data_IF_769811730789
#
_entry.id   IF_769811730789
#
_cell.length_a   1.000
_cell.length_b   1.000
_cell.length_c   1.000
_cell.angle_alpha   90.00
_cell.angle_beta   90.00
_cell.angle_gamma   90.00
#
_symmetry.space_group_name_H-M   'P 1'
#
loop_
_entity.id
_entity.type
_entity.pdbx_description
1 polymer ?
#
# COMPACT_ATOMS: atom_id res chain seq x y z
N UNK A 1 -22.46 -32.93 -0.39
CA UNK A 1 -21.43 -32.91 -0.89
C UNK A 1 -20.54 -34.64 -0.42
N UNK A 2 -20.73 -35.26 0.22
CA UNK A 2 -20.91 -36.57 0.69
C UNK A 2 -21.12 -37.84 -0.84
N UNK A 3 -22.29 -37.44 -1.19
CA UNK A 3 -22.65 -38.51 -1.94
C UNK A 3 -21.87 -37.76 -3.72
N UNK A 4 -21.68 -36.81 -3.87
CA UNK A 4 -20.42 -35.91 -4.75
C UNK A 4 -19.44 -36.71 -4.97
N UNK A 5 -19.14 -36.81 -3.65
CA UNK A 5 -17.40 -37.38 -3.87
C UNK A 5 -17.24 -39.12 -4.04
N UNK A 6 -18.37 -39.40 -3.79
CA UNK A 6 -18.46 -40.79 -4.55
C UNK A 6 -18.32 -41.08 -6.12
N UNK A 7 -18.97 -40.38 -7.06
CA UNK A 7 -19.21 -39.87 -7.85
C UNK A 7 -18.19 -39.28 -8.82
N UNK A 8 -16.81 -39.20 -8.32
CA UNK A 8 -15.58 -38.41 -8.41
C UNK A 8 -14.67 -39.08 -8.97
N UNK A 9 -13.70 -39.04 -9.85
CA UNK A 9 -12.14 -40.06 -10.14
C UNK A 9 -11.53 -39.96 -8.35
N UNK A 10 -11.01 -41.41 -8.14
CA UNK A 10 -10.05 -41.38 -7.00
C UNK A 10 -8.65 -41.61 -7.64
N UNK A 11 -8.03 -41.34 -7.04
CA UNK A 11 -6.00 -41.45 -7.26
C UNK A 11 -5.77 -42.57 -8.25
N UNK A 12 -6.41 -43.62 -8.16
CA UNK A 12 -6.64 -44.93 -8.72
C UNK A 12 -7.01 -44.78 -9.96
N UNK A 13 -7.92 -44.20 -10.37
CA UNK A 13 -8.94 -44.33 -11.53
C UNK A 13 -8.03 -43.73 -12.33
N UNK A 14 -7.11 -42.41 -12.01
CA UNK A 14 -6.52 -41.37 -13.36
C UNK A 14 -5.29 -41.71 -13.32
N UNK A 15 -4.35 -42.20 -12.34
CA UNK A 15 -3.15 -42.19 -12.36
C UNK A 15 -2.82 -43.53 -12.76
N UNK A 16 -2.12 -43.40 -13.57
CA UNK A 16 -1.16 -45.05 -13.83
C UNK A 16 0.51 -45.02 -13.81
N UNK A 17 0.87 -43.94 -14.06
CA UNK A 17 2.35 -43.81 -13.64
C UNK A 17 2.57 -42.39 -13.34
N UNK A 18 3.95 -42.37 -12.01
CA UNK A 18 4.14 -40.99 -12.00
C UNK A 18 6.12 -40.98 -11.77
N UNK A 19 6.78 -40.26 -12.34
CA UNK A 19 7.66 -40.20 -12.12
C UNK A 19 8.22 -38.31 -11.97
N UNK A 20 8.95 -38.42 -10.99
CA UNK A 20 9.83 -37.09 -10.76
C UNK A 20 11.47 -36.94 -10.30
N UNK A 21 11.95 -36.30 -11.60
CA UNK A 21 13.86 -36.55 -11.39
C UNK A 21 13.71 -37.94 -11.53
N UNK A 22 13.37 -38.75 -12.26
CA UNK A 22 13.95 -40.71 -12.29
C UNK A 22 13.00 -41.25 -11.29
N UNK A 23 12.49 -40.98 -9.87
CA UNK A 23 11.63 -41.43 -8.79
C UNK A 23 10.50 -41.74 -9.00
N UNK A 24 9.51 -42.70 -8.92
CA UNK A 24 8.52 -42.85 -8.72
C UNK A 24 7.85 -42.02 -7.26
N UNK A 25 6.73 -41.35 -7.81
CA UNK A 25 5.99 -41.01 -6.84
C UNK A 25 4.56 -41.28 -6.60
N UNK A 26 4.24 -41.14 -5.62
CA UNK A 26 2.80 -42.41 -5.20
C UNK A 26 1.87 -40.71 -5.14
N UNK A 27 0.62 -41.39 -4.39
CA UNK A 27 -0.78 -40.53 -4.12
C UNK A 27 -0.32 -39.66 -3.08
N UNK A 28 0.89 -39.83 -1.97
CA UNK A 28 1.14 -39.08 -0.63
C UNK A 28 1.27 -37.97 -1.35
N UNK A 29 1.96 -37.73 -2.07
CA UNK A 29 2.71 -36.58 -2.97
C UNK A 29 1.51 -35.56 -3.48
N UNK A 30 0.74 -36.09 -3.97
CA UNK A 30 -0.98 -35.59 -4.19
C UNK A 30 -1.67 -35.14 -2.95
N UNK A 31 -2.24 -33.55 -3.48
CA UNK A 31 -3.13 -33.34 -2.28
C UNK A 31 -4.15 -33.20 -3.11
N UNK A 32 -5.90 -33.72 -2.22
CA UNK A 32 -6.68 -33.83 -3.59
C UNK A 32 -7.74 -32.67 -3.29
N UNK A 33 -8.12 -31.74 -4.22
CA UNK A 33 -9.11 -30.05 -3.80
C UNK A 33 -10.31 -30.94 -4.90
N UNK A 34 -11.42 -29.97 -4.11
CA UNK A 34 -12.66 -30.01 -5.13
C UNK A 34 -13.10 -29.36 -5.77
N UNK A 35 -13.38 -28.81 -7.27
CA UNK A 35 -13.47 -27.97 -7.97
C UNK A 35 -15.23 -28.33 -8.07
N UNK A 36 -16.21 -27.26 -8.41
CA UNK A 36 -18.08 -27.93 -8.54
C UNK A 36 -17.83 -27.99 -9.88
N UNK A 37 -16.84 -27.61 -10.79
CA UNK A 37 -17.01 -27.57 -12.25
C UNK A 37 -16.15 -29.20 -13.12
N UNK A 38 -15.12 -29.07 -12.22
CA UNK A 38 -14.11 -30.40 -12.68
C UNK A 38 -14.38 -31.45 -11.73
N UNK A 39 -14.92 -31.56 -10.88
CA UNK A 39 -14.73 -32.36 -9.61
C UNK A 39 -13.81 -32.91 -8.79
N UNK A 40 -12.95 -33.47 -8.46
CA UNK A 40 -12.08 -34.37 -7.23
C UNK A 40 -10.71 -33.57 -9.11
N UNK A 41 -9.75 -32.72 -7.95
CA UNK A 41 -8.89 -32.17 -8.99
C UNK A 41 -7.38 -32.69 -7.98
N UNK A 42 -6.75 -33.21 -8.52
CA UNK A 42 -4.90 -33.60 -8.10
C UNK A 42 -3.96 -32.51 -7.83
N UNK A 43 -3.37 -32.15 -7.35
CA UNK A 43 -2.55 -31.44 -6.93
C UNK A 43 -0.85 -31.33 -6.34
N UNK A 44 -0.30 -31.85 -7.33
CA UNK A 44 1.23 -32.05 -7.22
C UNK A 44 2.14 -31.33 -6.39
N UNK A 45 2.72 -31.21 -4.92
CA UNK A 45 3.47 -30.07 -4.45
C UNK A 45 2.77 -29.15 -3.61
N UNK A 46 1.29 -29.28 -3.32
CA UNK A 46 0.60 -28.25 -2.93
C UNK A 46 0.60 -28.16 -1.36
N UNK A 47 0.68 -27.01 -1.11
CA UNK A 47 0.79 -26.62 0.25
C UNK A 47 1.60 -27.63 1.11
N UNK A 48 2.62 -28.01 0.77
CA UNK A 48 3.36 -29.15 1.43
C UNK A 48 4.73 -28.68 2.31
N UNK A 49 4.55 -28.50 3.35
CA UNK A 49 5.68 -28.46 4.32
C UNK A 49 7.50 -28.86 3.57
N UNK A 50 7.55 -29.85 2.64
CA UNK A 50 8.87 -30.37 2.58
C UNK A 50 8.04 -30.06 0.62
N UNK A 51 8.75 -29.24 0.54
CA UNK A 51 9.07 -28.49 -0.78
C UNK A 51 9.54 -29.38 -2.09
N UNK A 52 9.24 -30.07 -2.91
CA UNK A 52 10.03 -30.39 -4.19
C UNK A 52 10.63 -30.03 -4.46
N UNK A 53 12.12 -29.49 -5.25
CA UNK A 53 12.46 -28.77 -5.83
C UNK A 53 13.53 -29.25 -6.94
N UNK A 54 13.82 -29.09 -8.45
CA UNK A 54 14.44 -29.79 -9.05
C UNK A 54 16.22 -28.83 -9.27
N UNK A 55 16.99 -29.57 -9.42
CA UNK A 55 18.11 -29.10 -9.47
C UNK A 55 18.97 -29.04 -10.77
N UNK A 56 18.28 -29.56 -11.72
CA UNK A 56 18.74 -29.45 -13.28
C UNK A 56 17.24 -29.24 -14.12
N UNK A 57 17.78 -28.50 -15.77
CA UNK A 57 16.85 -28.71 -16.63
C UNK A 57 16.62 -29.89 -17.65
N UNK A 58 15.20 -29.74 -18.24
CA UNK A 58 15.45 -30.76 -19.00
C UNK A 58 13.84 -31.77 -18.43
N UNK A 59 13.50 -32.65 -19.47
CA UNK A 59 12.39 -33.24 -19.31
C UNK A 59 12.42 -34.26 -18.46
N UNK A 60 13.70 -35.19 -18.24
CA UNK A 60 13.63 -35.97 -17.49
C UNK A 60 13.65 -35.83 -16.05
N UNK A 61 14.52 -34.44 -15.82
CA UNK A 61 14.61 -33.63 -14.04
C UNK A 61 12.78 -33.09 -13.83
N UNK A 62 12.23 -33.27 -14.71
CA UNK A 62 10.71 -32.67 -14.00
C UNK A 62 9.71 -33.86 -13.75
N UNK A 63 8.13 -33.45 -13.97
CA UNK A 63 7.19 -34.07 -13.52
C UNK A 63 6.95 -35.19 -14.67
N UNK A 64 6.66 -36.48 -14.79
CA UNK A 64 6.15 -37.20 -16.10
C UNK A 64 5.24 -38.19 -15.28
N UNK A 65 3.68 -37.86 -15.81
CA UNK A 65 2.38 -38.73 -15.65
C UNK A 65 2.08 -39.40 -16.52
N UNK A 66 1.94 -40.40 -16.44
CA UNK A 66 0.67 -41.55 -17.30
C UNK A 66 -0.65 -41.19 -17.10
N UNK A 67 -1.40 -40.40 -17.14
CA UNK A 67 -2.90 -40.98 -16.68
C UNK A 67 -4.18 -41.45 -17.53
N UNK A 68 -4.65 -42.04 -17.31
CA UNK A 68 -5.73 -42.88 -18.02
C UNK A 68 -7.40 -41.99 -18.04
N UNK A 69 -8.06 -42.02 -18.83
CA UNK A 69 -9.27 -41.45 -18.88
C UNK A 69 -10.41 -41.85 -19.86
N UNK A 70 -11.01 -42.41 -19.08
CA UNK A 70 -12.18 -43.34 -19.93
C UNK A 70 -13.02 -42.77 -19.79
N UNK A 71 -13.42 -43.06 -21.12
CA UNK A 71 -13.86 -42.39 -22.09
C UNK A 71 -15.60 -42.63 -21.99
N UNK A 72 -16.05 -43.69 -21.52
CA UNK A 72 -17.51 -44.31 -20.93
C UNK A 72 -17.93 -43.47 -19.89
N UNK A 73 -17.05 -42.81 -19.54
CA UNK A 73 -17.47 -42.04 -18.06
C UNK A 73 -17.64 -40.70 -18.26
N UNK A 74 -17.93 -40.29 -19.51
CA UNK A 74 -17.66 -39.15 -19.62
C UNK A 74 -19.70 -39.02 -20.41
N UNK A 75 -20.15 -37.97 -19.80
CA UNK A 75 -21.45 -37.12 -19.80
C UNK A 75 -21.61 -36.82 -21.91
N UNK A 76 -22.38 -37.08 -22.09
CA UNK A 76 -23.20 -37.18 -23.81
C UNK A 76 -22.69 -35.62 -24.16
N UNK A 77 -23.22 -34.50 -23.05
CA UNK A 77 -22.56 -33.32 -23.71
C UNK A 77 -21.39 -32.82 -23.33
N UNK A 78 -20.41 -33.37 -23.38
CA UNK A 78 -18.91 -33.29 -22.82
C UNK A 78 -18.59 -32.29 -24.40
N UNK A 79 -17.85 -31.64 -24.67
CA UNK A 79 -17.11 -31.69 -25.82
C UNK A 79 -15.81 -32.19 -26.05
N UNK A 80 -15.31 -31.99 -24.95
CA UNK A 80 -13.98 -32.61 -25.51
C UNK A 80 -13.07 -33.99 -24.31
N UNK A 81 -12.45 -34.72 -24.88
CA UNK A 81 -11.85 -35.54 -23.63
C UNK A 81 -10.45 -35.74 -23.42
N UNK A 82 -10.11 -35.86 -22.29
CA UNK A 82 -8.63 -35.02 -21.68
C UNK A 82 -9.04 -35.22 -20.13
N UNK A 83 -7.60 -34.33 -20.10
CA UNK A 83 -7.17 -34.00 -18.66
C UNK A 83 -6.92 -32.39 -18.45
N UNK A 84 -7.67 -31.42 -17.78
CA UNK A 84 -7.40 -30.13 -17.43
C UNK A 84 -5.98 -29.89 -16.48
N UNK A 85 -4.96 -29.31 -16.99
CA UNK A 85 -3.61 -29.36 -16.24
C UNK A 85 -3.38 -27.35 -16.12
N UNK A 86 -3.20 -27.52 -14.92
CA UNK A 86 -3.15 -26.05 -14.18
C UNK A 86 -1.81 -25.95 -13.48
N UNK A 87 -0.77 -25.11 -13.66
CA UNK A 87 0.50 -24.27 -13.58
C UNK A 87 0.37 -23.05 -12.14
N UNK A 88 0.66 -23.45 -11.19
CA UNK A 88 0.67 -22.42 -10.05
C UNK A 88 1.62 -22.54 -8.66
N UNK A 89 1.26 -21.87 -8.01
CA UNK A 89 2.32 -21.40 -7.13
C UNK A 89 1.80 -22.30 -5.77
N UNK A 90 2.53 -22.81 -5.21
CA UNK A 90 2.22 -23.62 -4.25
C UNK A 90 1.35 -23.37 -2.90
N UNK A 91 1.18 -21.81 -2.79
CA UNK A 91 0.40 -21.10 -1.69
C UNK A 91 -0.40 -20.48 -2.43
N UNK A 92 -0.99 -21.01 -3.78
CA UNK A 92 -1.58 -20.33 -4.73
C UNK A 92 -3.06 -20.79 -4.34
N UNK A 93 -4.32 -20.68 -4.67
CA UNK A 93 -5.40 -21.62 -4.82
C UNK A 93 -5.54 -21.71 -6.45
N UNK A 94 -5.53 -23.00 -6.90
CA UNK A 94 -5.74 -23.38 -8.30
C UNK A 94 -7.31 -22.90 -8.82
N UNK A 95 -7.02 -22.03 -9.39
CA UNK A 95 -8.14 -21.50 -10.94
C UNK A 95 -8.32 -22.92 -12.02
N UNK A 96 -8.61 -23.81 -11.89
CA UNK A 96 -8.76 -24.31 -12.91
C UNK A 96 -9.72 -23.85 -14.12
N UNK A 97 -10.55 -23.35 -14.28
CA UNK A 97 -11.29 -22.80 -15.34
C UNK A 97 -10.55 -21.71 -16.20
N UNK A 98 -9.88 -21.04 -15.29
CA UNK A 98 -9.15 -19.46 -16.13
C UNK A 98 -7.75 -19.84 -16.99
N UNK A 99 -7.07 -20.73 -15.58
CA UNK A 99 -5.40 -20.51 -16.03
C UNK A 99 -5.08 -22.12 -16.95
N UNK A 100 -6.30 -22.37 -17.01
CA UNK A 100 -5.97 -24.11 -17.38
C UNK A 100 -6.17 -24.61 -18.61
N UNK A 101 -5.22 -25.33 -18.80
CA UNK A 101 -4.50 -25.79 -19.98
C UNK A 101 -5.40 -27.22 -20.82
N UNK A 102 -5.51 -28.08 -21.45
CA UNK A 102 -6.25 -29.25 -22.23
C UNK A 102 -5.58 -29.94 -22.12
N UNK A 103 -5.15 -31.40 -21.99
CA UNK A 103 -4.35 -31.93 -22.50
C UNK A 103 -5.07 -33.31 -23.06
N UNK A 104 -5.28 -33.63 -24.47
CA UNK A 104 -5.82 -34.72 -25.31
C UNK A 104 -5.78 -36.07 -24.86
N UNK A 105 -6.33 -36.75 -24.75
CA UNK A 105 -6.20 -38.39 -25.19
C UNK A 105 -5.43 -38.53 -26.04
N UNK A 106 -4.86 -39.72 -26.18
CA UNK A 106 -3.52 -40.04 -27.36
C UNK A 106 -2.06 -39.53 -27.65
N UNK A 107 -2.29 -38.47 -27.11
CA UNK A 107 -1.27 -37.91 -26.51
C UNK A 107 0.06 -37.36 -25.95
N UNK A 108 1.11 -37.28 -25.98
CA UNK A 108 1.90 -36.90 -25.15
C UNK A 108 1.76 -34.97 -25.12
N UNK A 109 1.47 -34.25 -24.07
CA UNK A 109 1.56 -32.77 -23.73
C UNK A 109 2.68 -32.89 -23.01
N UNK A 110 3.73 -31.58 -23.46
CA UNK A 110 4.95 -31.26 -22.77
C UNK A 110 4.57 -29.74 -22.26
N UNK A 111 4.80 -29.18 -21.40
CA UNK A 111 4.47 -28.30 -20.26
C UNK A 111 6.07 -27.51 -20.08
N UNK A 112 6.91 -26.70 -20.96
CA UNK A 112 8.30 -26.59 -20.92
C UNK A 112 7.85 -25.31 -19.96
N UNK A 113 8.51 -24.89 -19.02
CA UNK A 113 8.14 -24.07 -17.74
C UNK A 113 9.04 -22.81 -17.28
N UNK A 114 8.57 -21.47 -17.41
CA UNK A 114 9.32 -20.30 -16.95
C UNK A 114 8.89 -19.88 -16.05
N UNK A 115 9.33 -19.45 -15.03
CA UNK A 115 9.27 -18.50 -13.41
C UNK A 115 9.44 -17.38 -13.52
N UNK A 116 8.54 -16.81 -13.05
CA UNK A 116 8.84 -15.49 -12.96
C UNK A 116 8.31 -14.61 -11.70
N UNK A 117 8.47 -13.97 -11.23
CA UNK A 117 8.23 -12.87 -9.54
C UNK A 117 8.09 -11.28 -10.34
N UNK A 118 6.77 -11.28 -9.77
CA UNK A 118 6.66 -9.35 -9.62
C UNK A 118 6.55 -9.18 -8.48
N UNK A 119 6.92 -8.14 -8.18
CA UNK A 119 6.66 -7.38 -7.01
C UNK A 119 6.58 -6.10 -7.09
N UNK A 120 5.47 -5.47 -6.77
CA UNK A 120 4.79 -4.57 -7.12
C UNK A 120 4.89 -3.43 -5.56
N UNK A 121 4.84 -1.77 -5.79
CA UNK A 121 4.87 -1.17 -4.88
C UNK A 121 3.54 -0.69 -4.51
N UNK A 122 3.67 -0.49 -2.92
CA UNK A 122 2.19 -0.78 -1.99
C UNK A 122 1.55 0.92 -1.61
N UNK A 123 2.19 1.73 -2.61
CA UNK A 123 1.83 3.01 -2.50
C UNK A 123 1.33 4.09 -3.60
N UNK A 124 0.74 4.79 -4.16
CA UNK A 124 0.22 5.89 -4.69
C UNK A 124 -1.16 5.02 -5.80
N UNK A 125 -1.21 5.55 -6.70
CA UNK A 125 -2.99 5.03 -7.86
C UNK A 125 -2.46 3.93 -7.65
N UNK A 126 -1.77 3.15 -7.64
CA UNK A 126 -1.60 1.14 -7.94
C UNK A 126 -1.60 0.56 -6.67
N UNK A 127 -2.46 0.33 -5.93
CA UNK A 127 -1.83 -0.50 -4.48
C UNK A 127 -2.20 -2.10 -4.70
N UNK A 128 -0.89 -2.33 -4.32
CA UNK A 128 -1.07 -3.99 -4.33
C UNK A 128 -1.93 -4.19 -2.65
N UNK A 129 -2.62 -5.27 -2.71
CA UNK A 129 -2.70 -5.83 -1.16
C UNK A 129 -1.84 -6.96 -1.58
N UNK A 130 -1.25 -7.64 -0.58
CA UNK A 130 -1.36 -9.23 0.38
C UNK A 130 -2.51 -9.30 1.02
N UNK A 131 -3.28 -9.32 1.65
CA UNK A 131 -4.03 -9.17 2.82
C UNK A 131 -5.44 -9.88 2.30
N UNK A 132 -5.51 -11.18 1.94
CA UNK A 132 -7.06 -11.50 2.18
C UNK A 132 -7.88 -10.99 2.96
N UNK A 133 -8.97 -11.30 2.26
CA UNK A 133 -10.40 -9.86 3.08
C UNK A 133 -11.14 -11.27 4.04
N UNK A 134 -12.08 -10.56 5.24
CA UNK A 134 -12.40 -11.95 6.51
C UNK A 134 -12.86 -12.47 5.09
N UNK A 135 -13.03 -13.60 5.75
CA UNK A 135 -13.90 -14.88 5.50
C UNK A 135 -14.23 -15.32 3.89
N UNK A 136 -12.88 -15.09 3.68
CA UNK A 136 -11.81 -15.77 1.68
C UNK A 136 -11.95 -16.95 2.08
N UNK A 137 -12.87 -17.64 1.32
CA UNK A 137 -12.99 -19.26 1.31
C UNK A 137 -11.85 -20.00 0.81
N UNK A 138 -10.90 -19.28 -0.06
CA UNK A 138 -10.12 -20.13 -0.96
C UNK A 138 -8.72 -20.06 -0.20
N UNK A 139 -8.17 -21.60 -0.09
CA UNK A 139 -7.07 -21.88 0.78
C UNK A 139 -5.65 -21.36 -0.22
N UNK A 140 -4.76 -20.60 1.16
CA UNK A 140 -3.58 -19.96 0.70
C UNK A 140 -3.33 -18.66 0.78
N UNK A 141 -2.66 -18.04 -0.05
CA UNK A 141 -2.39 -16.33 -0.01
C UNK A 141 -3.38 -15.47 -0.83
N UNK A 142 -3.39 -14.36 -0.55
CA UNK A 142 -4.35 -13.71 -1.72
C UNK A 142 -4.21 -13.56 -3.07
N UNK A 143 -5.13 -13.45 -3.52
CA UNK A 143 -5.20 -13.63 -5.18
C UNK A 143 -6.31 -12.72 -5.49
N UNK A 144 -6.42 -12.10 -6.50
CA UNK A 144 -6.97 -10.99 -7.61
C UNK A 144 -8.01 -11.78 -7.84
N UNK A 145 -8.11 -12.57 -8.41
CA UNK A 145 -8.93 -13.65 -8.76
C UNK A 145 -9.90 -13.88 -7.73
N UNK A 146 -9.46 -14.18 -6.68
CA UNK A 146 -10.45 -14.86 -5.60
C UNK A 146 -11.13 -13.18 -5.08
N UNK A 147 -10.38 -12.72 -4.67
CA UNK A 147 -11.13 -11.47 -4.25
C UNK A 147 -12.27 -10.82 -5.41
N UNK A 148 -12.25 -11.35 -7.00
CA UNK A 148 -13.27 -10.61 -7.50
C UNK A 148 -14.72 -11.52 -7.72
N UNK A 149 -14.16 -13.15 -7.44
CA UNK A 149 -15.37 -14.00 -7.18
C UNK A 149 -15.68 -13.57 -5.87
N UNK A 150 -15.32 -13.46 -4.45
CA UNK A 150 -15.88 -12.92 -3.51
C UNK A 150 -16.69 -11.26 -3.11
N UNK A 151 -16.25 -10.86 -4.24
CA UNK A 151 -16.81 -9.67 -4.64
C UNK A 151 -18.23 -9.71 -5.19
N UNK A 152 -18.30 -10.70 -6.71
CA UNK A 152 -19.65 -11.26 -7.20
C UNK A 152 -20.50 -11.70 -5.72
N UNK A 153 -20.00 -12.44 -5.27
CA UNK A 153 -20.60 -13.47 -4.12
C UNK A 153 -21.69 -12.23 -3.43
N UNK A 154 -20.72 -11.37 -2.42
CA UNK A 154 -20.98 -10.44 -1.94
C UNK A 154 -22.46 -9.16 -2.71
N UNK A 155 -22.27 -9.21 -3.73
CA UNK A 155 -23.57 -8.47 -4.64
C UNK A 155 -24.51 -9.57 -5.01
N UNK A 156 -24.25 -10.52 -5.16
CA UNK A 156 -25.57 -11.70 -5.14
C UNK A 156 -25.61 -11.91 -4.28
N UNK A 157 -25.57 -12.08 -2.90
CA UNK A 157 -26.29 -12.12 -1.68
C UNK A 157 -26.87 -10.59 -1.02
N UNK A 158 -26.34 -9.26 -1.53
CA UNK A 158 -27.13 -8.39 -1.61
C UNK A 158 -28.42 -7.75 -2.05
N UNK A 159 -28.30 -8.32 -3.59
CA UNK A 159 -29.63 -8.10 -4.34
C UNK A 159 -30.61 -8.81 -4.66
N UNK A 160 -29.93 -10.02 -4.83
CA UNK A 160 -30.80 -11.54 -5.53
C UNK A 160 -31.07 -12.55 -3.92
N UNK A 161 -30.49 -11.88 -2.88
CA UNK A 161 -30.52 -12.86 -1.77
C UNK A 161 -30.37 -14.66 -1.52
N UNK A 162 -29.25 -14.59 -2.11
CA UNK A 162 -28.72 -16.14 -2.63
C UNK A 162 -27.42 -15.86 -3.13
N UNK A 163 -26.52 -16.54 -3.30
CA UNK A 163 -24.90 -16.89 -3.91
C UNK A 163 -24.71 -17.72 -4.77
N UNK A 164 -24.26 -17.46 -5.94
CA UNK A 164 -24.07 -18.48 -7.14
C UNK A 164 -23.42 -19.89 -6.47
N UNK A 165 -24.03 -20.85 -7.15
CA UNK A 165 -23.28 -21.67 -6.87
C UNK A 165 -21.94 -22.70 -7.54
N UNK A 166 -21.93 -21.74 -8.33
CA UNK A 166 -20.34 -22.15 -8.76
C UNK A 166 -19.39 -21.76 -8.29
N UNK A 167 -19.19 -20.90 -6.98
CA UNK A 167 -18.40 -20.48 -6.37
C UNK A 167 -18.37 -20.92 -5.11
N UNK A 168 -17.26 -21.01 -4.10
CA UNK A 168 -17.91 -21.93 -2.62
C UNK A 168 -18.37 -20.56 -1.99
N UNK A 169 -18.88 -20.93 -1.06
CA UNK A 169 -19.87 -19.92 0.26
C UNK A 169 -18.84 -19.18 1.16
N UNK A 170 -19.18 -18.07 1.04
CA UNK A 170 -18.23 -17.01 2.16
C UNK A 170 -18.60 -17.25 4.18
N UNK A 171 -20.15 -18.03 4.39
CA UNK A 171 -20.49 -18.39 5.05
C UNK A 171 -21.29 -19.27 5.44
N UNK A 172 -21.27 -19.88 6.23
CA UNK A 172 -21.45 -21.62 6.12
C UNK A 172 -23.60 -21.28 6.39
N UNK A 173 -23.82 -19.95 6.95
CA UNK A 173 -25.46 -19.67 6.50
C UNK A 173 -25.46 -19.16 5.28
N UNK A 174 -24.62 -19.29 4.36
CA UNK A 174 -25.49 -18.88 3.05
C UNK A 174 -25.84 -19.76 2.25
N UNK A 175 -27.12 -19.50 1.27
CA UNK A 175 -27.73 -20.15 1.06
C UNK A 175 -27.26 -20.29 -1.12
N UNK A 176 -27.43 -21.19 -1.49
CA UNK A 176 -27.39 -21.56 -2.67
C UNK A 176 -28.62 -20.97 -3.69
N UNK A 177 -28.09 -20.43 -4.88
CA UNK A 177 -29.66 -19.85 -5.61
C UNK A 177 -30.09 -20.96 -6.30
N UNK A 178 -31.27 -21.28 -6.17
CA UNK A 178 -31.88 -22.29 -6.71
C UNK A 178 -31.79 -22.39 -8.54
N UNK A 179 -31.22 -23.27 -8.92
CA UNK A 179 -31.33 -23.41 -10.52
C UNK A 179 -32.45 -23.66 -11.25
N UNK A 180 -33.50 -23.97 -11.12
CA UNK A 180 -34.81 -24.04 -11.37
C UNK A 180 -35.52 -22.54 -10.94
N UNK A 181 -34.94 -21.81 -10.09
CA UNK A 181 -35.69 -20.53 -10.25
C UNK A 181 -35.31 -19.24 -11.23
N UNK A 182 -36.43 -19.36 -12.02
CA UNK A 182 -35.46 -17.77 -13.41
C UNK A 182 -35.57 -16.72 -12.79
N UNK A 183 -36.05 -16.13 -11.88
CA UNK A 183 -35.69 -15.15 -11.17
C UNK A 183 -34.78 -14.84 -10.29
N UNK A 184 -33.87 -15.71 -9.71
CA UNK A 184 -32.79 -15.81 -9.31
C UNK A 184 -31.44 -15.65 -10.00
N UNK A 185 -32.21 -16.66 -11.28
CA UNK A 185 -31.20 -16.68 -12.31
C UNK A 185 -30.95 -15.39 -12.85
N UNK A 186 -32.18 -14.99 -13.51
CA UNK A 186 -32.08 -13.78 -14.17
C UNK A 186 -31.54 -12.43 -13.66
N UNK A 187 -31.56 -12.67 -11.70
CA UNK A 187 -30.72 -11.49 -11.25
C UNK A 187 -29.58 -11.57 -11.10
N UNK A 188 -28.82 -12.81 -10.84
CA UNK A 188 -27.18 -13.34 -11.03
C UNK A 188 -26.50 -12.56 -12.12
N UNK A 189 -27.28 -12.80 -13.21
CA UNK A 189 -27.19 -12.58 -14.88
C UNK A 189 -27.11 -11.21 -14.99
N UNK A 190 -28.23 -10.32 -14.33
CA UNK A 190 -28.39 -9.15 -14.82
C UNK A 190 -26.73 -8.35 -13.49
N UNK A 191 -26.52 -8.73 -12.31
CA UNK A 191 -25.90 -8.27 -11.48
C UNK A 191 -24.52 -8.31 -11.92
N UNK A 192 -24.31 -9.51 -12.61
CA UNK A 192 -22.70 -10.25 -13.40
C UNK A 192 -22.71 -8.87 -14.61
N UNK A 193 -23.49 -8.61 -14.99
CA UNK A 193 -23.39 -7.39 -16.30
C UNK A 193 -23.21 -6.36 -15.54
N UNK A 194 -23.57 -5.80 -15.10
CA UNK A 194 -24.10 -4.48 -14.50
C UNK A 194 -22.50 -4.50 -13.80
N UNK A 195 -21.89 -5.63 -13.09
CA UNK A 195 -20.81 -5.16 -12.20
C UNK A 195 -19.41 -5.15 -13.07
N UNK A 196 -19.31 -6.29 -14.86
CA UNK A 196 -18.90 -6.32 -15.59
C UNK A 196 -18.86 -5.16 -16.34
N UNK A 197 -20.12 -4.15 -16.94
CA UNK A 197 -20.15 -3.68 -17.89
C UNK A 197 -20.37 -2.08 -17.51
N UNK A 198 -21.05 -2.06 -16.56
CA UNK A 198 -21.77 -0.29 -15.77
C UNK A 198 -20.89 0.39 -14.99
N UNK A 199 -20.25 -0.60 -13.85
CA UNK A 199 -19.81 -0.17 -12.63
C UNK A 199 -18.69 -1.30 -12.27
N UNK A 200 -17.59 -1.76 -13.06
CA UNK A 200 -16.36 -1.97 -12.98
C UNK A 200 -16.03 -1.83 -11.42
N UNK A 201 -15.61 -0.40 -11.19
CA UNK A 201 -15.22 -0.10 -9.81
C UNK A 201 -15.83 -0.36 -8.99
N UNK A 202 -16.82 -1.09 -8.53
CA UNK A 202 -17.63 -1.47 -7.66
C UNK A 202 -17.00 -2.96 -7.05
N UNK A 203 -15.46 -3.41 -7.60
CA UNK A 203 -15.41 -4.12 -6.99
C UNK A 203 -13.66 -4.26 -7.14
N UNK A 204 -12.95 -3.27 -6.02
CA UNK A 204 -11.73 -3.16 -5.54
C UNK A 204 -10.78 -4.41 -5.15
N UNK A 205 -10.78 -5.15 -6.11
CA UNK A 205 -9.30 -5.72 -5.87
C UNK A 205 -8.39 -5.84 -6.18
N UNK A 206 -7.63 -5.08 -5.78
CA UNK A 206 -6.17 -4.65 -6.17
C UNK A 206 -5.15 -6.16 -6.21
N UNK A 207 -4.29 -6.54 -7.28
CA UNK A 207 -2.91 -7.13 -7.26
C UNK A 207 -2.55 -7.01 -5.98
N UNK A 208 -1.49 -8.55 -6.03
CA UNK A 208 -0.61 -8.87 -4.82
C UNK A 208 0.28 -7.98 -4.86
N UNK A 209 0.73 -7.95 -3.81
CA UNK A 209 2.15 -7.20 -3.81
C UNK A 209 3.15 -7.85 -4.48
N UNK A 210 3.47 -8.97 -3.84
CA UNK A 210 4.25 -10.22 -4.47
C UNK A 210 2.89 -10.96 -5.23
N UNK A 211 3.69 -11.66 -6.52
CA UNK A 211 3.12 -12.72 -7.38
C UNK A 211 4.14 -13.72 -8.09
N UNK A 212 4.31 -14.79 -7.83
CA UNK A 212 5.01 -15.75 -8.63
C UNK A 212 3.97 -16.27 -9.59
N UNK A 213 4.67 -16.35 -10.89
CA UNK A 213 3.92 -16.81 -11.90
C UNK A 213 4.63 -17.60 -13.21
N UNK A 214 4.08 -18.69 -13.48
CA UNK A 214 4.67 -19.11 -14.46
C UNK A 214 3.97 -19.00 -15.56
N UNK A 215 4.73 -19.01 -16.86
CA UNK A 215 4.46 -19.14 -18.07
C UNK A 215 5.22 -20.88 -18.68
N UNK A 216 4.08 -21.61 -19.31
CA UNK A 216 4.43 -22.40 -20.08
C UNK A 216 4.28 -22.27 -21.66
N UNK A 217 5.25 -22.89 -22.61
CA UNK A 217 5.24 -23.00 -23.37
C UNK A 217 4.78 -24.26 -23.90
N UNK A 218 3.69 -24.70 -24.34
CA UNK A 218 3.13 -26.21 -24.62
C UNK A 218 3.41 -27.14 -26.18
N UNK A 219 3.95 -28.31 -26.03
CA UNK A 219 4.30 -29.00 -27.38
C UNK A 219 3.53 -30.31 -26.93
N UNK A 220 2.70 -30.91 -28.03
CA UNK A 220 2.11 -31.87 -28.36
C UNK A 220 2.86 -32.65 -29.49
N UNK A 221 2.51 -34.48 -28.83
CA UNK A 221 2.90 -35.13 -29.88
C UNK A 221 2.05 -36.55 -29.88
N UNK A 222 2.28 -37.18 -30.79
CA UNK A 222 1.14 -38.59 -30.51
C UNK A 222 1.79 -39.40 -29.75
N UNK A 223 1.26 -40.03 -28.99
CA UNK A 223 1.64 -41.46 -28.52
C UNK A 223 1.71 -42.72 -29.56
N UNK A 224 2.88 -43.46 -29.36
CA UNK A 224 3.03 -44.87 -30.03
C UNK A 224 2.46 -45.91 -29.52
N UNK A 225 1.76 -46.98 -30.07
CA UNK A 225 1.75 -48.09 -28.79
C UNK A 225 2.73 -48.87 -27.72
N UNK A 226 4.29 -48.67 -28.26
CA UNK A 226 4.52 -49.21 -27.47
C UNK A 226 5.75 -47.96 -26.27
N UNK A 227 4.83 -46.99 -26.38
CA UNK A 227 5.74 -45.77 -25.29
C UNK A 227 5.35 -46.58 -23.89
N UNK A 228 4.56 -47.34 -23.49
CA UNK A 228 4.20 -47.41 -21.93
C UNK A 228 4.59 -48.54 -21.43
N UNK A 229 5.40 -49.29 -22.03
CA UNK A 229 6.14 -50.32 -21.57
C UNK A 229 7.25 -50.30 -19.82
N UNK A 230 7.35 -48.44 -19.71
CA UNK A 230 8.12 -48.06 -18.69
C UNK A 230 7.12 -47.64 -17.88
N UNK A 231 5.74 -48.30 -17.49
CA UNK A 231 4.66 -47.88 -16.70
C UNK A 231 3.39 -49.42 -16.68
N UNK A 232 3.56 -49.59 -17.50
CA UNK A 232 2.62 -51.09 -17.54
C UNK A 232 3.06 -52.08 -18.59
N UNK A 233 3.49 -53.21 -18.49
CA UNK A 233 3.83 -54.19 -19.32
C UNK A 233 2.86 -55.37 -20.07
N UNK A 234 1.74 -55.23 -18.91
CA UNK A 234 0.75 -56.05 -18.73
C UNK A 234 -0.38 -55.76 -20.55
N UNK A 235 -0.72 -54.69 -20.22
CA UNK A 235 -2.17 -53.81 -20.48
C UNK A 235 -1.97 -53.45 -22.18
N UNK A 236 -2.12 -54.37 -23.04
CA UNK A 236 -2.37 -54.13 -24.36
C UNK A 236 -3.47 -53.22 -24.92
N UNK A 237 -3.93 -52.74 -24.45
CA UNK A 237 -5.75 -52.01 -24.42
C UNK A 237 -5.43 -50.88 -25.07
N UNK A 238 -6.21 -50.49 -25.84
CA UNK A 238 -6.21 -49.17 -26.41
C UNK A 238 -5.58 -47.90 -26.31
N UNK A 239 -4.41 -47.56 -26.79
CA UNK A 239 -3.80 -46.42 -26.62
C UNK A 239 -4.52 -44.70 -26.74
N UNK A 240 -5.60 -44.95 -27.07
CA UNK A 240 -6.46 -44.03 -27.10
C UNK A 240 -7.07 -42.86 -25.93
N UNK A 241 -7.04 -43.51 -24.55
CA UNK A 241 -7.31 -43.52 -23.81
C UNK A 241 -6.65 -42.84 -22.67
N UNK A 242 -5.26 -42.86 -23.25
CA UNK A 242 -4.12 -42.63 -21.98
C UNK A 242 -3.99 -41.35 -22.55
N UNK A 243 -3.28 -40.28 -21.54
CA UNK A 243 -2.43 -39.05 -21.81
C UNK A 243 -1.39 -39.10 -21.17
N UNK A 244 -0.58 -38.79 -21.59
CA UNK A 244 0.69 -38.55 -21.16
C UNK A 244 1.30 -37.22 -20.65
N UNK A 245 1.60 -36.53 -19.62
CA UNK A 245 2.22 -35.19 -19.39
C UNK A 245 3.89 -35.37 -18.96
N UNK A 246 4.17 -34.30 -19.33
CA UNK A 246 5.89 -33.92 -19.30
C UNK A 246 5.93 -32.74 -19.01
N UNK A 247 6.20 -32.40 -17.59
CA UNK A 247 6.21 -30.63 -17.04
C UNK A 247 7.65 -30.78 -16.61
N UNK A 248 8.45 -29.40 -17.18
CA UNK A 248 9.85 -29.77 -16.82
C UNK A 248 10.29 -27.58 -17.03
N UNK A 249 11.06 -27.66 -16.18
CA UNK A 249 11.63 -25.96 -16.05
C UNK A 249 12.60 -25.93 -17.67
N UNK A 250 12.32 -25.01 -18.63
CA UNK A 250 13.12 -24.63 -19.54
C UNK A 250 14.51 -24.24 -19.17
N UNK A 251 14.26 -23.46 -18.25
CA UNK A 251 15.72 -22.67 -17.75
C UNK A 251 15.35 -22.63 -16.40
N UNK A 252 16.26 -22.80 -15.35
CA UNK A 252 16.68 -22.52 -13.72
C UNK A 252 16.63 -21.16 -13.78
N UNK A 253 16.42 -20.33 -14.39
CA UNK A 253 16.60 -18.65 -14.64
C UNK A 253 15.24 -18.15 -13.97
N UNK A 254 15.27 -17.82 -13.00
CA UNK A 254 13.60 -16.88 -12.50
C UNK A 254 13.41 -15.19 -12.86
N UNK A 255 12.83 -15.02 -13.77
CA UNK A 255 12.52 -13.52 -14.24
C UNK A 255 11.94 -12.76 -13.25
N UNK A 256 12.66 -11.61 -13.16
CA UNK A 256 12.24 -10.62 -11.57
C UNK A 256 11.90 -9.53 -12.42
N UNK A 257 10.61 -8.56 -11.76
CA UNK A 257 9.68 -7.86 -12.38
C UNK A 257 9.81 -6.95 -10.88
N UNK A 258 10.62 -5.73 -11.04
CA UNK A 258 10.45 -5.53 -9.53
C UNK A 258 10.07 -3.76 -9.96
N UNK A 259 9.15 -3.51 -9.22
CA UNK A 259 8.47 -1.87 -9.77
C UNK A 259 9.06 -0.51 -8.36
N UNK A 260 10.29 0.36 -8.53
CA UNK A 260 10.48 1.40 -7.93
C UNK A 260 10.00 2.33 -8.24
N UNK A 261 10.00 3.10 -7.42
CA UNK A 261 9.79 4.21 -7.99
C UNK A 261 10.60 5.83 -8.41
N UNK A 262 9.52 6.08 -9.93
CA UNK A 262 10.45 6.47 -10.40
C UNK A 262 11.05 7.68 -10.07
N UNK A 263 10.51 8.63 -9.62
CA UNK A 263 11.29 9.45 -8.26
C UNK A 263 10.98 9.39 -6.91
N UNK A 264 12.51 9.56 -5.98
CA UNK A 264 12.66 9.28 -4.03
C UNK A 264 12.43 10.69 -3.78
N UNK A 265 12.37 10.57 -2.59
CA UNK A 265 12.45 11.70 -1.86
C UNK A 265 13.67 12.62 -2.39
N UNK A 266 14.84 11.75 -2.06
CA UNK A 266 16.25 12.36 -2.23
C UNK A 266 16.78 13.32 -3.43
N UNK A 267 16.11 12.19 -4.38
CA UNK A 267 15.82 13.51 -5.95
C UNK A 267 15.01 14.70 -6.13
N UNK A 268 13.83 14.64 -5.05
CA UNK A 268 13.06 15.75 -4.73
C UNK A 268 14.02 17.07 -3.53
N UNK A 269 14.75 16.29 -3.15
CA UNK A 269 15.49 17.23 -2.74
C UNK A 269 16.61 17.60 -3.29
N UNK A 270 17.25 17.18 -3.86
CA UNK A 270 18.26 17.13 -5.39
C UNK A 270 18.02 18.68 -6.14
N UNK A 271 16.52 18.06 -6.92
CA UNK A 271 16.03 18.49 -7.83
C UNK A 271 15.32 20.36 -7.45
N UNK A 272 14.91 20.45 -5.94
CA UNK A 272 14.65 21.39 -4.94
C UNK A 272 15.49 22.54 -4.64
N UNK A 273 16.62 21.65 -4.53
CA UNK A 273 17.76 22.04 -3.84
C UNK A 273 18.96 22.81 -5.54
N UNK A 274 19.02 22.07 -6.59
CA UNK A 274 19.38 22.76 -7.48
C UNK A 274 18.54 23.70 -8.34
N UNK A 275 17.39 23.79 -8.43
CA UNK A 275 16.66 24.78 -8.57
C UNK A 275 17.07 26.21 -7.63
N UNK A 276 16.38 26.16 -6.48
CA UNK A 276 17.07 27.17 -5.67
C UNK A 276 18.47 27.82 -5.96
N UNK A 277 19.11 26.85 -5.82
CA UNK A 277 20.68 27.40 -6.15
C UNK A 277 20.99 27.96 -7.16
N UNK A 278 20.42 27.47 -8.30
CA UNK A 278 20.65 28.15 -9.67
C UNK A 278 19.71 29.56 -9.64
N UNK A 279 18.81 29.51 -9.50
CA UNK A 279 17.74 31.01 -9.71
C UNK A 279 17.65 31.69 -8.83
N UNK A 280 18.63 31.45 -7.42
CA UNK A 280 18.60 32.42 -6.44
C UNK A 280 20.11 32.05 -5.79
N UNK A 281 20.94 31.52 -6.43
CA UNK A 281 21.76 31.56 -6.23
C UNK A 281 22.10 31.15 -4.77
N UNK A 282 21.51 30.43 -4.05
CA UNK A 282 21.77 30.24 -2.57
C UNK A 282 21.85 28.77 -2.31
N UNK A 283 22.81 29.08 -1.54
CA UNK A 283 23.45 27.70 -1.09
C UNK A 283 22.92 27.37 0.50
N UNK A 284 23.10 26.22 0.94
CA UNK A 284 22.46 25.70 2.62
C UNK A 284 22.42 26.59 3.44
N UNK A 285 23.98 27.42 3.19
CA UNK A 285 24.58 28.31 4.24
C UNK A 285 24.07 29.24 4.21
N UNK A 286 23.42 29.91 3.22
CA UNK A 286 22.48 31.21 2.67
C UNK A 286 21.28 31.05 3.56
N UNK A 287 20.88 29.64 2.76
CA UNK A 287 19.23 29.67 3.76
C UNK A 287 19.42 29.72 4.98
N UNK A 288 20.49 29.06 5.88
CA UNK A 288 20.41 28.91 6.96
C UNK A 288 20.98 30.52 7.58
N UNK A 289 21.79 31.12 7.09
CA UNK A 289 21.58 32.66 7.27
C UNK A 289 20.51 33.79 7.34
N UNK A 290 19.65 33.53 6.18
CA UNK A 290 18.42 33.67 5.77
C UNK A 290 17.71 33.66 7.28
N UNK A 291 16.96 32.36 7.76
CA UNK A 291 16.24 31.78 8.84
C UNK A 291 16.65 32.23 9.80
N UNK A 292 18.49 32.63 10.12
CA UNK A 292 18.35 33.77 11.51
C UNK A 292 18.73 35.05 11.29
N UNK A 293 18.25 35.18 9.96
CA UNK A 293 18.27 36.38 9.87
C UNK A 293 16.58 37.57 10.03
N UNK A 294 16.21 36.15 9.59
CA UNK A 294 14.07 36.10 9.55
C UNK A 294 13.89 36.44 11.72
N UNK A 295 14.64 35.45 11.88
CA UNK A 295 14.14 34.99 13.56
C UNK A 295 15.05 36.24 14.81
N UNK A 296 15.83 36.72 14.20
CA UNK A 296 15.99 38.17 14.61
C UNK A 296 15.43 39.04 14.42
N UNK A 297 15.00 39.35 13.33
CA UNK A 297 13.61 40.29 13.12
C UNK A 297 12.48 40.16 13.48
N UNK A 298 12.20 38.50 13.78
CA UNK A 298 10.54 38.31 14.53
C UNK A 298 10.69 39.00 15.71
N UNK A 299 11.79 38.48 16.52
CA UNK A 299 12.03 38.94 17.57
C UNK A 299 12.20 40.36 18.02
N UNK A 300 13.09 40.74 17.24
CA UNK A 300 13.13 42.30 17.20
C UNK A 300 11.94 43.06 16.94
N UNK A 301 10.73 42.49 15.99
CA UNK A 301 9.32 43.07 16.17
C UNK A 301 8.80 43.04 17.38
N UNK A 302 8.68 41.70 17.89
CA UNK A 302 7.91 41.63 18.88
C UNK A 302 8.48 42.48 20.05
N UNK A 303 10.17 42.25 20.24
CA UNK A 303 10.49 43.29 20.95
C UNK A 303 10.20 45.08 21.20
N UNK A 304 9.67 45.86 19.79
CA UNK A 304 9.65 46.77 19.33
C UNK A 304 7.78 46.98 19.96
N UNK A 305 6.71 46.11 19.51
CA UNK A 305 5.86 45.78 19.38
C UNK A 305 4.99 45.82 21.00
N UNK A 306 6.30 45.42 21.98
CA UNK A 306 6.03 44.84 23.43
C UNK A 306 6.52 46.45 23.46
N UNK A 307 7.16 47.12 23.03
CA UNK A 307 8.00 48.65 24.18
C UNK A 307 6.87 49.50 23.72
N UNK A 308 6.47 49.68 22.37
CA UNK A 308 5.42 50.29 21.77
C UNK A 308 4.25 50.34 23.03
N UNK A 309 3.39 49.14 23.77
CA UNK A 309 2.69 48.77 24.22
C UNK A 309 2.85 49.03 26.13
N UNK A 310 4.30 49.11 26.37
CA UNK A 310 4.65 49.45 27.50
C UNK A 310 4.58 51.07 27.68
N UNK A 311 4.98 51.74 26.37
CA UNK A 311 5.07 53.16 26.49
C UNK A 311 3.36 53.36 26.56
N UNK A 312 3.09 53.27 25.71
CA UNK A 312 1.36 53.64 25.91
C UNK A 312 0.75 53.60 27.24
N UNK A 313 0.89 52.51 27.81
CA UNK A 313 0.55 52.34 29.13
C UNK A 313 1.16 53.01 30.20
N UNK A 314 2.41 53.33 30.08
CA UNK A 314 3.19 53.90 30.90
C UNK A 314 2.62 55.55 30.59
N UNK A 315 2.65 56.09 29.06
CA UNK A 315 2.10 57.41 28.82
C UNK A 315 0.24 57.64 29.80
N UNK A 316 -0.30 57.06 29.23
CA UNK A 316 -1.59 57.01 30.27
C UNK A 316 -1.88 56.99 31.45
N UNK A 317 -0.94 55.89 32.03
CA UNK A 317 -0.18 56.32 33.68
C UNK A 317 0.14 57.46 34.17
N UNK A 318 0.84 57.94 33.37
CA UNK A 318 1.42 59.67 34.05
C UNK A 318 0.34 60.32 33.41
N UNK A 319 -0.82 60.37 32.14
CA UNK A 319 -1.61 61.29 32.70
C UNK A 319 -2.65 60.93 33.15
N UNK A 320 -3.22 59.96 33.87
CA UNK A 320 -3.94 60.24 34.69
C UNK A 320 -3.82 60.39 36.49
N UNK A 321 -2.06 60.29 36.26
CA UNK A 321 -1.43 61.39 37.52
C UNK A 321 -1.12 62.34 37.49
N UNK A 322 -1.42 63.01 36.49
CA UNK A 322 -1.43 64.51 36.26
C UNK A 322 -2.99 65.33 36.11
N UNK A 323 -3.79 64.16 36.28
CA UNK A 323 -5.11 64.18 36.68
C UNK A 323 -5.43 64.45 38.37
N UNK A 324 -5.08 63.85 38.49
CA UNK A 324 -5.37 63.16 40.18
C UNK A 324 -4.49 64.46 40.86
N UNK A 325 -3.44 64.72 40.21
CA UNK A 325 -2.74 65.95 41.11
C UNK A 325 -3.64 67.70 40.64
N UNK A 326 -3.99 67.67 39.78
CA UNK A 326 -4.66 68.71 39.42
C UNK A 326 -5.89 69.25 40.30
N UNK A 327 -6.56 67.54 40.57
CA UNK A 327 -7.68 67.80 41.01
C UNK A 327 -7.55 67.77 43.08
N UNK A 328 -6.46 67.46 43.34
CA UNK A 328 -5.79 67.49 44.75
C UNK A 328 -5.80 69.33 44.61
N UNK A 329 -4.98 69.83 43.77
CA UNK A 329 -4.36 71.54 43.40
C UNK A 329 -5.86 72.24 43.63
N UNK A 330 -6.87 71.99 42.70
CA UNK A 330 -7.86 72.15 43.04
C UNK A 330 -9.13 72.45 44.07
N UNK A 331 -9.07 71.43 45.06
CA UNK A 331 -9.75 71.41 45.97
C UNK A 331 -8.90 71.95 47.44
N UNK A 332 -7.39 71.89 47.14
CA UNK A 332 -6.86 72.72 48.53
C UNK A 332 -6.96 74.54 48.32
N UNK A 333 -7.40 74.80 46.86
CA UNK A 333 -7.54 76.46 46.95
C UNK A 333 -8.61 76.89 46.97
N UNK A 334 -9.18 76.40 47.90
CA UNK A 334 -10.52 77.00 49.31
C UNK A 334 -10.01 77.95 49.79
N UNK A 335 -8.92 77.69 50.64
CA UNK A 335 -8.17 78.66 51.53
C UNK A 335 -7.00 79.02 51.46
N UNK A 336 -6.40 80.01 51.22
CA UNK A 336 -5.56 81.18 51.21
C UNK A 336 -5.16 81.36 49.93
N UNK A 337 -4.79 82.77 49.53
CA UNK A 337 -4.61 83.30 48.26
C UNK A 337 -2.98 83.34 48.23
N UNK A 338 -1.72 82.40 47.87
CA UNK A 338 -0.34 82.64 47.17
C UNK A 338 -0.23 83.60 46.11
N UNK A 339 0.60 84.02 46.26
CA UNK A 339 1.30 85.22 45.33
C UNK A 339 1.61 84.22 43.63
N UNK A 340 1.75 85.32 42.28
CA UNK A 340 2.32 84.40 41.33
C UNK A 340 3.48 84.08 41.21
N UNK A 341 4.60 84.30 41.88
CA UNK A 341 5.73 84.00 41.81
C UNK A 341 5.93 82.73 42.42
N UNK A 342 5.15 82.48 43.64
CA UNK A 342 5.33 81.10 44.50
C UNK A 342 5.31 79.99 43.43
N UNK A 343 3.68 80.02 42.78
CA UNK A 343 3.53 79.03 41.66
C UNK A 343 4.18 78.65 40.59
N UNK A 344 4.95 80.16 40.01
CA UNK A 344 6.02 79.53 38.58
C UNK A 344 7.09 78.92 39.14
N UNK A 345 7.65 78.88 40.46
CA UNK A 345 8.75 78.32 41.25
C UNK A 345 8.58 76.92 41.37
N UNK A 346 7.39 76.54 41.91
CA UNK A 346 6.96 75.30 41.84
C UNK A 346 6.72 74.33 40.87
N UNK A 347 6.29 75.09 40.09
CA UNK A 347 5.95 74.54 38.62
C UNK A 347 7.52 73.88 37.52
N UNK A 348 8.69 75.10 37.79
CA UNK A 348 9.53 74.56 36.67
C UNK A 348 10.44 73.70 37.75
N UNK A 349 9.88 73.65 39.11
CA UNK A 349 10.81 72.46 39.68
C UNK A 349 10.33 70.96 39.31
N UNK A 350 8.94 71.00 39.36
CA UNK A 350 8.51 69.51 39.02
C UNK A 350 8.86 69.30 37.50
N UNK A 351 8.99 70.36 37.08
CA UNK A 351 9.39 70.23 35.24
C UNK A 351 10.99 69.34 36.05
N UNK A 352 11.78 69.97 36.18
CA UNK A 352 12.94 69.72 36.52
C UNK A 352 13.47 67.76 36.75
N UNK A 353 12.87 67.82 37.71
CA UNK A 353 12.47 66.58 38.10
C UNK A 353 12.08 65.56 37.74
N UNK A 354 10.68 65.64 36.49
CA UNK A 354 10.34 64.89 35.21
C UNK A 354 11.28 64.65 34.07
N UNK A 355 11.94 65.74 33.70
CA UNK A 355 13.29 65.63 32.90
C UNK A 355 14.24 64.98 33.14
N UNK A 356 14.81 65.06 34.11
CA UNK A 356 16.13 63.88 35.18
C UNK A 356 14.92 62.46 35.14
N UNK A 357 14.15 62.45 35.26
CA UNK A 357 13.59 60.72 35.45
C UNK A 357 13.55 60.17 33.89
N UNK A 358 13.39 60.96 33.27
CA UNK A 358 13.31 60.60 31.74
C UNK A 358 14.27 60.48 31.05
N UNK A 359 15.72 60.94 31.44
CA UNK A 359 16.45 60.95 30.66
C UNK A 359 17.44 59.38 31.59
N UNK A 360 17.03 59.12 32.83
CA UNK A 360 17.84 58.31 33.14
C UNK A 360 17.24 56.70 33.22
N UNK A 361 15.88 57.32 32.83
CA UNK A 361 14.78 55.84 31.73
C UNK A 361 15.75 55.66 30.28
N UNK A 362 15.53 56.97 29.80
CA UNK A 362 16.28 56.55 28.04
C UNK A 362 17.70 56.16 28.36
N UNK A 363 18.66 56.00 29.27
CA UNK A 363 19.64 55.78 29.53
C UNK A 363 19.96 54.17 29.88
N UNK A 364 18.75 53.85 30.81
CA UNK A 364 18.90 52.15 30.92
C UNK A 364 17.86 51.48 29.76
N UNK A 365 17.58 51.86 28.58
CA UNK A 365 16.29 51.49 27.49
C UNK A 365 17.82 51.48 26.75
N UNK A 366 18.80 52.52 26.40
CA UNK A 366 19.52 52.40 25.55
C UNK A 366 20.91 51.62 25.60
N UNK A 367 21.37 51.23 27.01
CA UNK A 367 22.25 50.05 27.24
C UNK A 367 21.68 48.86 27.25
N UNK A 368 20.33 47.97 27.31
CA UNK A 368 19.51 46.98 26.95
C UNK A 368 19.76 47.06 25.67
N UNK A 369 19.45 47.74 24.92
CA UNK A 369 19.26 47.77 23.55
C UNK A 369 21.06 47.85 22.75
N UNK A 370 22.15 48.17 23.76
CA UNK A 370 23.57 47.82 22.85
C UNK A 370 23.50 45.92 23.37
N UNK A 371 23.47 45.55 24.77
CA UNK A 371 23.39 44.28 25.28
C UNK A 371 22.70 43.43 24.66
N UNK A 372 21.71 43.60 23.78
CA UNK A 372 21.24 42.78 22.77
C UNK A 372 21.56 42.69 21.36
N UNK A 373 22.13 44.15 20.88
CA UNK A 373 22.97 43.82 19.65
C UNK A 373 24.36 43.44 19.49
N UNK A 374 24.80 42.87 20.42
CA UNK A 374 26.29 42.49 20.80
C UNK A 374 27.20 43.44 20.56
N UNK A 375 27.17 44.33 21.29
CA UNK A 375 28.05 46.10 21.35
C UNK A 375 28.18 46.05 22.69
N UNK A 376 29.66 46.23 23.21
CA UNK A 376 29.85 46.17 24.30
C UNK A 376 29.80 47.72 24.59
N UNK A 377 29.24 47.40 26.49
CA UNK A 377 28.56 48.43 27.01
C UNK A 377 29.47 49.74 27.33
N UNK A 378 30.92 49.31 27.54
CA UNK A 378 31.87 49.72 28.25
C UNK A 378 32.38 51.30 27.29
N UNK A 379 31.95 50.94 25.56
CA UNK A 379 32.01 52.18 24.83
C UNK A 379 31.34 52.65 24.29
N UNK A 380 29.71 52.63 24.88
CA UNK A 380 29.02 53.64 24.52
C UNK A 380 28.94 55.05 25.33
N UNK A 381 29.38 54.30 26.86
CA UNK A 381 29.51 55.45 27.48
C UNK A 381 30.97 56.72 26.98
N UNK A 382 31.52 55.97 26.48
CA UNK A 382 33.06 57.16 25.66
C UNK A 382 31.94 58.29 24.77
N UNK A 383 30.75 57.31 24.29
CA UNK A 383 30.49 58.75 22.90
C UNK A 383 29.40 59.61 23.63
N UNK A 384 29.11 59.29 25.23
CA UNK A 384 28.12 60.12 25.18
C UNK A 384 28.74 61.25 26.32
N UNK A 385 30.19 61.10 26.99
CA UNK A 385 30.57 62.12 27.29
C UNK A 385 31.51 63.16 26.78
N UNK A 386 31.68 62.46 25.39
CA UNK A 386 32.17 63.74 24.54
C UNK A 386 31.27 65.07 23.88
N UNK A 387 29.77 64.49 23.89
CA UNK A 387 29.05 65.56 23.07
C UNK A 387 28.59 66.72 24.36
N UNK A 388 28.79 66.51 25.54
CA UNK A 388 28.17 66.95 26.68
C UNK A 388 29.38 68.08 27.15
N UNK A 389 30.33 68.21 26.53
CA UNK A 389 31.22 69.34 26.54
C UNK A 389 31.96 70.65 25.21
N UNK A 390 31.07 70.22 24.14
CA UNK A 390 30.60 71.08 23.12
C UNK A 390 29.53 71.42 22.95
#
# INVERSE_FOLDING_TARGET
LQTIDRLTYEYDDLFRGCLFGGDKCDQRNFTSTFDIKYGRCFSFNYNDSTAVSVSKTGSYQGLKLLLYSNLSDYFEVSETAGVRVIIHHQETHPFANIRGHNAPIGMLTTYSMKSSIASRISYGPHKCNDFSPPNFPYQGRYTAEGCQRICFQRHYKAECGCIDSRFPRMDDTDVFCALDNIYQRACLTNVSVRITLVDPSACDCPRPCTEASFSSTISQAFLRPDSFVLFDPTNRSTHREYVMLSLFYSTLSVDSLVEFPSYTFSNLISDLGGTVGFWLSMSLIGFYELVIFLTKLFSASLQYTRSFYVNRKISQSIDIKMSSSTQEMNNNDRTVNPTRRDWDYRRSRYRSEMEKGLVEQREKHFVNLARILGINPSRVHQIHSNKLFQ
#
